data_IF_809135293189
#
_entry.id   IF_809135293189
#
_cell.length_a   1.000
_cell.length_b   1.000
_cell.length_c   1.000
_cell.angle_alpha   90.00
_cell.angle_beta   90.00
_cell.angle_gamma   90.00
#
_symmetry.space_group_name_H-M   'P 1'
#
loop_
_entity.id
_entity.type
_entity.pdbx_description
1 polymer ?
#
# COMPACT_ATOMS: atom_id res chain seq x y z
N UNK A 1 -68.31 -17.64 81.64
CA UNK A 1 -68.10 -16.75 80.71
C UNK A 1 -66.61 -16.61 80.05
N UNK A 2 -66.84 -16.68 79.18
CA UNK A 2 -66.10 -15.87 77.67
C UNK A 2 -64.22 -15.33 78.26
N UNK A 3 -63.52 -15.73 78.34
CA UNK A 3 -62.04 -15.52 78.14
C UNK A 3 -61.43 -14.69 76.73
N UNK A 4 -61.58 -13.70 76.71
CA UNK A 4 -61.14 -12.90 75.24
C UNK A 4 -59.69 -12.87 74.99
N UNK A 5 -59.13 -13.58 74.40
CA UNK A 5 -57.29 -13.49 74.05
C UNK A 5 -57.24 -12.37 73.05
N UNK A 6 -56.72 -10.93 73.54
CA UNK A 6 -55.81 -9.80 72.90
C UNK A 6 -54.45 -10.35 71.89
N UNK A 7 -54.74 -10.98 70.57
CA UNK A 7 -53.87 -11.01 69.91
C UNK A 7 -53.41 -9.72 69.49
N UNK A 8 -52.19 -9.07 69.57
CA UNK A 8 -52.33 -7.74 69.06
C UNK A 8 -50.74 -8.03 68.08
N UNK A 9 -51.25 -8.37 67.38
CA UNK A 9 -49.67 -8.14 65.73
C UNK A 9 -49.11 -6.47 65.89
N UNK A 10 -48.02 -6.33 66.30
CA UNK A 10 -46.95 -5.52 66.09
C UNK A 10 -46.36 -5.86 64.97
N UNK A 11 -47.07 -5.54 63.58
CA UNK A 11 -46.16 -5.51 62.41
C UNK A 11 -45.45 -4.37 62.31
N UNK A 12 -44.37 -3.60 62.86
CA UNK A 12 -43.42 -2.39 62.73
C UNK A 12 -42.93 -2.83 61.43
N UNK A 13 -43.96 -2.01 60.24
CA UNK A 13 -43.61 -2.29 58.81
C UNK A 13 -42.98 -0.72 58.99
N UNK A 14 -41.05 -1.30 58.83
CA UNK A 14 -40.92 0.11 58.39
C UNK A 14 -40.52 0.42 57.23
N UNK A 15 -40.84 1.66 56.49
CA UNK A 15 -41.01 1.90 55.09
C UNK A 15 -40.19 1.89 54.42
N UNK A 16 -40.24 0.49 53.33
CA UNK A 16 -39.29 0.36 52.41
C UNK A 16 -39.43 1.70 51.24
N UNK A 17 -38.43 2.61 51.64
CA UNK A 17 -38.44 3.51 50.28
C UNK A 17 -37.05 4.29 50.43
N UNK A 18 -36.10 4.66 51.55
CA UNK A 18 -35.29 4.77 51.62
C UNK A 18 -33.90 3.92 51.64
N UNK A 19 -33.58 3.95 50.34
CA UNK A 19 -32.32 3.68 50.32
C UNK A 19 -31.29 3.79 51.08
N UNK A 20 -30.64 2.64 51.23
CA UNK A 20 -29.93 2.46 52.11
C UNK A 20 -28.31 3.55 51.72
N UNK A 21 -27.88 4.87 52.89
CA UNK A 21 -26.71 5.38 52.10
C UNK A 21 -25.62 4.25 51.48
N UNK A 22 -25.27 3.38 51.38
CA UNK A 22 -24.51 2.69 50.77
C UNK A 22 -25.13 2.38 49.12
N UNK A 23 -26.04 1.89 49.23
CA UNK A 23 -26.43 1.96 47.91
C UNK A 23 -26.60 3.45 47.25
N UNK A 24 -27.01 4.36 47.78
CA UNK A 24 -27.21 5.96 47.17
C UNK A 24 -25.39 6.09 46.65
N UNK A 25 -24.60 5.45 46.91
CA UNK A 25 -23.29 6.00 47.07
C UNK A 25 -22.65 5.14 45.49
N UNK A 26 -23.58 3.70 45.69
CA UNK A 26 -23.35 2.84 44.37
C UNK A 26 -23.75 3.58 43.43
N UNK A 27 -25.48 4.05 43.72
CA UNK A 27 -25.90 4.80 42.24
C UNK A 27 -25.38 6.47 41.93
N UNK A 28 -24.49 6.80 42.89
CA UNK A 28 -24.04 8.13 42.44
C UNK A 28 -22.75 7.77 42.04
N UNK A 29 -22.16 6.37 41.99
CA UNK A 29 -20.94 6.24 41.28
C UNK A 29 -21.43 5.85 39.85
N UNK A 30 -22.45 5.31 39.89
CA UNK A 30 -22.61 4.54 38.35
C UNK A 30 -23.33 5.88 37.72
N UNK A 31 -24.07 6.34 37.68
CA UNK A 31 -24.36 7.75 37.31
C UNK A 31 -23.30 8.86 36.55
N UNK A 32 -22.18 9.01 37.76
CA UNK A 32 -20.85 9.96 37.88
C UNK A 32 -19.46 8.98 36.59
N UNK A 33 -19.65 7.73 36.53
CA UNK A 33 -19.08 7.07 35.52
C UNK A 33 -19.66 7.39 34.25
N UNK A 34 -21.53 6.76 34.28
CA UNK A 34 -21.80 7.10 33.32
C UNK A 34 -21.35 8.32 32.24
N UNK A 35 -21.77 9.56 33.49
CA UNK A 35 -21.52 10.72 32.67
C UNK A 35 -19.63 11.02 32.15
N UNK A 36 -18.38 10.61 32.75
CA UNK A 36 -17.69 10.78 32.78
C UNK A 36 -17.63 10.21 31.26
N UNK A 37 -17.41 8.62 30.80
CA UNK A 37 -17.68 8.42 29.50
C UNK A 37 -18.54 9.10 28.69
N UNK A 38 -19.78 9.82 28.69
CA UNK A 38 -20.59 10.78 27.69
C UNK A 38 -19.32 11.85 27.28
N UNK A 39 -18.98 12.63 28.48
CA UNK A 39 -17.75 13.83 28.39
C UNK A 39 -16.68 13.15 27.55
N UNK A 40 -16.30 12.21 28.07
CA UNK A 40 -15.19 11.61 26.80
C UNK A 40 -15.42 11.44 25.39
N UNK A 41 -16.69 11.33 25.19
CA UNK A 41 -17.48 10.69 23.78
C UNK A 41 -17.66 12.79 23.31
N UNK A 42 -17.78 13.51 23.55
CA UNK A 42 -18.11 14.76 23.70
C UNK A 42 -16.66 15.60 23.00
N UNK A 43 -15.70 15.58 23.97
CA UNK A 43 -14.32 15.97 23.72
C UNK A 43 -14.02 15.12 22.65
N UNK A 44 -13.74 13.53 21.97
CA UNK A 44 -13.19 13.32 20.74
C UNK A 44 -13.69 13.52 19.97
N UNK A 45 -15.31 14.10 19.63
CA UNK A 45 -15.89 14.33 18.75
C UNK A 45 -15.71 15.97 18.45
N UNK A 46 -14.54 16.49 18.95
CA UNK A 46 -14.16 18.05 19.10
C UNK A 46 -13.41 18.31 17.84
N UNK A 47 -13.16 18.57 16.51
CA UNK A 47 -12.61 18.31 15.78
C UNK A 47 -11.13 18.92 15.86
N UNK A 48 -11.17 20.02 16.76
CA UNK A 48 -9.57 20.69 16.97
C UNK A 48 -9.15 20.19 18.24
N UNK A 49 -9.61 19.40 19.02
CA UNK A 49 -8.89 18.52 19.49
C UNK A 49 -7.66 17.39 19.28
N UNK A 50 -7.82 16.96 17.70
CA UNK A 50 -7.09 15.86 16.93
C UNK A 50 -5.90 16.79 16.64
N UNK A 51 -6.44 18.10 15.79
CA UNK A 51 -5.39 19.00 15.51
C UNK A 51 -4.03 19.47 15.87
N UNK A 52 -3.93 19.20 17.33
CA UNK A 52 -2.99 19.54 18.07
C UNK A 52 -2.09 18.07 18.54
N UNK A 53 -2.98 16.92 18.17
CA UNK A 53 -2.30 15.94 18.48
C UNK A 53 -1.46 15.05 17.40
N UNK A 54 -1.46 15.36 16.25
CA UNK A 54 -1.43 14.86 14.60
C UNK A 54 -0.79 15.74 14.31
N UNK A 55 0.06 16.67 14.88
CA UNK A 55 1.20 17.45 14.13
C UNK A 55 2.87 17.97 14.90
N UNK A 56 3.25 16.21 15.15
CA UNK A 56 4.45 16.02 15.25
C UNK A 56 5.08 15.65 14.59
N UNK A 57 5.85 15.91 13.58
CA UNK A 57 7.16 15.40 12.98
C UNK A 57 7.32 14.04 11.99
N UNK A 58 6.88 14.31 11.32
CA UNK A 58 7.34 13.18 9.58
C UNK A 58 8.00 14.03 8.72
N UNK A 59 8.31 15.27 8.84
CA UNK A 59 9.68 15.46 8.29
C UNK A 59 10.95 14.49 8.12
N UNK A 60 10.80 13.74 8.07
CA UNK A 60 12.16 12.67 7.84
C UNK A 60 12.29 13.46 6.56
N UNK A 61 13.34 13.97 6.30
CA UNK A 61 14.09 14.36 5.19
C UNK A 61 14.68 13.55 3.98
N UNK A 62 14.79 13.68 2.69
CA UNK A 62 15.39 12.45 1.97
C UNK A 62 16.96 12.57 1.94
N UNK A 63 17.42 12.95 2.89
CA UNK A 63 18.91 12.95 3.46
C UNK A 63 19.26 11.05 3.51
N UNK A 64 18.67 10.18 4.16
CA UNK A 64 18.52 8.83 4.26
C UNK A 64 18.58 7.95 3.61
N UNK A 65 18.04 8.36 2.49
CA UNK A 65 18.46 7.73 0.76
C UNK A 65 19.78 7.80 0.51
N UNK A 66 20.18 8.65 0.28
CA UNK A 66 21.56 8.85 -0.40
C UNK A 66 22.23 8.03 0.23
N UNK A 67 22.30 7.88 1.92
CA UNK A 67 23.43 7.60 2.78
C UNK A 67 23.53 6.32 2.26
N UNK A 68 22.64 5.34 2.08
CA UNK A 68 22.43 4.25 2.03
C UNK A 68 22.86 3.25 0.10
N UNK A 69 22.94 4.44 -0.59
CA UNK A 69 23.67 4.22 -2.00
C UNK A 69 25.06 4.23 -1.94
N UNK A 70 25.39 4.86 -1.01
CA UNK A 70 27.66 4.93 -1.04
C UNK A 70 28.04 3.55 -0.55
N UNK A 71 27.41 2.75 0.06
CA UNK A 71 27.91 1.40 1.10
C UNK A 71 27.95 0.73 0.01
N UNK A 72 27.03 0.03 -0.70
CA UNK A 72 26.92 -0.78 -1.74
C UNK A 72 28.35 -1.36 -2.81
N UNK A 73 28.94 -0.58 -2.86
CA UNK A 73 29.97 -0.63 -3.97
C UNK A 73 31.19 -2.01 -3.23
N UNK A 74 30.80 -3.20 -2.84
CA UNK A 74 32.14 -4.42 -2.88
C UNK A 74 31.48 -5.56 -3.10
N UNK A 75 30.68 -6.37 -3.81
CA UNK A 75 30.75 -7.24 -4.68
C UNK A 75 29.88 -8.24 -5.28
N UNK A 76 30.81 -8.32 -6.70
CA UNK A 76 29.92 -8.80 -7.78
C UNK A 76 29.29 -10.17 -7.78
N UNK A 77 28.13 -9.99 -7.56
CA UNK A 77 27.29 -11.27 -7.86
C UNK A 77 25.71 -10.34 -8.03
N UNK A 78 25.48 -10.02 -9.61
CA UNK A 78 24.85 -9.36 -9.99
C UNK A 78 23.28 -10.45 -9.81
N UNK A 79 22.20 -9.47 -9.82
CA UNK A 79 20.43 -10.20 -9.95
C UNK A 79 20.11 -10.48 -10.70
N UNK A 80 19.21 -11.66 -10.65
CA UNK A 80 18.68 -12.23 -12.25
C UNK A 80 18.16 -10.76 -13.23
N UNK A 81 17.27 -10.19 -12.85
CA UNK A 81 17.08 -8.56 -13.13
C UNK A 81 18.09 -7.40 -13.50
N UNK A 82 19.22 -7.69 -13.01
CA UNK A 82 20.35 -6.75 -13.72
C UNK A 82 20.98 -7.10 -14.88
N UNK A 83 21.45 -6.48 -16.10
CA UNK A 83 21.90 -6.34 -17.39
C UNK A 83 23.11 -5.45 -17.17
N UNK A 84 24.07 -5.97 -18.02
CA UNK A 84 25.29 -5.50 -18.61
C UNK A 84 25.04 -4.49 -20.39
N UNK A 85 24.47 -3.61 -20.96
CA UNK A 85 24.76 -2.92 -21.91
C UNK A 85 26.23 -2.86 -22.28
N UNK A 86 26.66 -3.35 -22.68
CA UNK A 86 27.82 -2.72 -22.98
C UNK A 86 27.81 -2.31 -24.07
N UNK A 87 28.60 -1.43 -24.37
CA UNK A 87 28.48 -0.09 -25.52
C UNK A 87 28.78 -0.48 -26.92
N UNK A 88 27.51 -0.81 -27.47
CA UNK A 88 27.67 -0.28 -29.07
C UNK A 88 28.57 0.69 -29.47
N UNK A 89 29.67 -0.29 -29.73
CA UNK A 89 30.67 1.08 -30.14
C UNK A 89 29.69 2.03 -31.99
N UNK A 90 30.13 2.79 -31.45
CA UNK A 90 29.24 3.82 -32.87
C UNK A 90 30.10 3.55 -34.13
N UNK A 91 28.88 3.36 -35.02
CA UNK A 91 29.61 3.49 -36.28
C UNK A 91 30.61 3.77 -36.66
N UNK A 92 32.05 3.74 -36.68
CA UNK A 92 33.39 4.34 -37.32
C UNK A 92 33.20 5.36 -37.94
N UNK A 93 34.28 6.53 -37.42
CA UNK A 93 34.26 8.12 -37.99
C UNK A 93 34.77 7.85 -39.85
N UNK A 94 33.34 7.40 -40.62
CA UNK A 94 33.34 7.84 -42.28
C UNK A 94 32.28 8.56 -42.76
N UNK A 95 32.23 9.53 -42.19
CA UNK A 95 31.06 10.05 -43.55
C UNK A 95 31.02 11.24 -43.22
N UNK A 96 31.36 12.13 -44.42
CA UNK A 96 31.70 13.95 -45.04
C UNK A 96 30.20 14.25 -44.68
N UNK A 97 30.20 15.23 -44.50
CA UNK A 97 29.31 16.57 -43.95
C UNK A 97 28.41 17.32 -45.30
N UNK A 98 27.43 15.78 -45.49
CA UNK A 98 25.89 16.18 -46.18
C UNK A 98 25.26 17.00 -45.58
N UNK A 99 25.62 18.49 -44.96
CA UNK A 99 24.33 19.70 -44.58
C UNK A 99 23.38 19.43 -45.63
N UNK A 100 22.42 18.27 -46.03
CA UNK A 100 21.26 18.42 -45.92
C UNK A 100 20.26 19.41 -45.22
N UNK A 101 19.74 20.39 -45.99
CA UNK A 101 18.53 21.09 -45.74
C UNK A 101 17.37 20.58 -44.89
N UNK A 102 17.76 19.93 -43.79
CA UNK A 102 16.44 18.78 -43.65
C UNK A 102 15.32 19.56 -42.87
N UNK A 103 15.64 20.90 -42.72
CA UNK A 103 14.90 21.89 -41.85
C UNK A 103 13.58 22.36 -42.04
N UNK A 104 13.10 21.87 -43.30
CA UNK A 104 12.03 22.31 -44.38
C UNK A 104 10.95 20.82 -44.40
N UNK A 105 11.64 19.40 -44.64
CA UNK A 105 10.95 18.58 -45.14
C UNK A 105 10.19 17.50 -44.03
N UNK A 106 9.35 17.35 -44.19
CA UNK A 106 8.21 16.22 -44.23
C UNK A 106 7.18 15.98 -43.37
N UNK A 107 7.36 16.88 -42.53
CA UNK A 107 5.74 17.34 -41.88
C UNK A 107 4.79 17.66 -42.46
N UNK A 108 5.24 19.12 -42.89
CA UNK A 108 4.50 19.77 -43.44
C UNK A 108 3.58 19.85 -44.48
N UNK A 109 3.86 18.63 -44.96
CA UNK A 109 3.15 18.14 -46.86
C UNK A 109 3.08 16.57 -47.07
N UNK A 110 3.10 15.98 -45.91
CA UNK A 110 3.21 14.87 -45.91
C UNK A 110 1.55 14.58 -45.26
N UNK A 111 0.65 14.22 -45.78
CA UNK A 111 -0.63 14.06 -44.63
C UNK A 111 -0.63 13.23 -44.45
N UNK A 112 -0.31 13.61 -42.75
CA UNK A 112 -0.20 12.54 -41.48
C UNK A 112 -1.99 12.14 -41.51
N UNK A 113 -2.03 10.77 -42.33
CA UNK A 113 -3.08 10.32 -42.25
C UNK A 113 -3.84 10.08 -40.99
N UNK A 114 -4.60 11.18 -40.11
CA UNK A 114 -5.22 10.93 -38.96
C UNK A 114 -6.28 10.10 -38.54
N UNK A 115 -6.02 8.94 -37.68
CA UNK A 115 -6.67 8.13 -37.48
C UNK A 115 -8.12 8.88 -36.89
N UNK A 116 -8.70 7.54 -36.62
CA UNK A 116 -10.20 8.08 -36.08
C UNK A 116 -9.71 8.76 -34.70
N UNK A 117 -8.82 8.25 -33.90
CA UNK A 117 -8.13 9.14 -32.78
C UNK A 117 -7.72 10.15 -32.29
N UNK A 118 -7.64 10.69 -33.84
CA UNK A 118 -7.02 12.43 -33.53
C UNK A 118 -5.24 12.32 -33.35
N UNK A 119 -4.63 11.52 -33.01
CA UNK A 119 -3.28 11.10 -32.61
C UNK A 119 -2.46 10.86 -33.93
N UNK A 120 -1.40 11.89 -34.16
CA UNK A 120 -0.72 11.95 -35.14
C UNK A 120 0.11 10.47 -35.43
N UNK A 121 0.26 9.69 -36.65
CA UNK A 121 1.32 8.52 -37.02
C UNK A 121 2.61 8.81 -37.57
N UNK A 122 2.90 8.05 -36.82
CA UNK A 122 4.93 8.19 -38.04
C UNK A 122 4.28 7.40 -39.10
N UNK A 123 4.53 8.25 -40.17
CA UNK A 123 4.20 7.63 -42.01
C UNK A 123 4.67 6.86 -42.29
N UNK A 124 3.56 5.78 -42.35
CA UNK A 124 4.21 4.10 -43.21
C UNK A 124 5.70 4.42 -44.38
N UNK A 125 6.00 5.36 -44.97
CA UNK A 125 7.03 5.64 -45.70
C UNK A 125 8.14 5.67 -45.30
N UNK A 126 8.15 6.09 -43.64
CA UNK A 126 9.68 6.30 -43.05
C UNK A 126 9.67 4.73 -42.28
N UNK A 127 8.44 4.14 -41.80
CA UNK A 127 8.29 2.97 -41.24
C UNK A 127 8.93 1.77 -42.01
N UNK A 128 9.14 1.76 -43.68
CA UNK A 128 9.17 0.63 -44.61
C UNK A 128 10.88 0.37 -44.02
N UNK A 129 11.66 1.40 -43.61
CA UNK A 129 13.50 0.96 -42.97
C UNK A 129 13.90 0.21 -42.29
N UNK A 130 12.39 0.12 -41.42
CA UNK A 130 12.65 -0.31 -39.90
C UNK A 130 12.18 -1.75 -39.70
N UNK A 131 13.55 -2.69 -39.38
CA UNK A 131 13.82 -3.61 -39.02
C UNK A 131 13.18 -4.18 -37.40
N UNK A 132 12.67 -5.42 -37.60
CA UNK A 132 12.66 -5.83 -35.83
C UNK A 132 13.56 -6.70 -35.97
N UNK A 133 14.20 -7.09 -34.33
CA UNK A 133 14.80 -7.88 -34.09
C UNK A 133 16.31 -7.93 -34.22
N UNK A 134 16.87 -6.37 -34.03
CA UNK A 134 18.47 -6.34 -34.45
C UNK A 134 18.37 -5.41 -33.37
N UNK A 135 19.87 -5.60 -32.85
CA UNK A 135 20.54 -5.00 -31.77
C UNK A 135 20.43 -3.28 -31.99
N UNK A 136 19.76 -2.13 -31.37
CA UNK A 136 20.21 -0.86 -31.76
C UNK A 136 19.03 -0.21 -32.84
N UNK A 137 19.72 1.07 -33.31
CA UNK A 137 19.06 1.53 -34.41
C UNK A 137 19.77 1.69 -35.06
N UNK A 138 19.46 1.51 -36.34
CA UNK A 138 20.79 1.53 -37.76
C UNK A 138 20.90 2.79 -38.41
N UNK A 139 21.35 2.84 -39.11
CA UNK A 139 21.60 4.49 -39.67
C UNK A 139 20.52 4.50 -41.13
N UNK A 140 20.00 3.35 -41.48
CA UNK A 140 18.56 3.27 -42.79
C UNK A 140 17.68 3.88 -41.95
N UNK A 141 17.51 3.53 -40.18
CA UNK A 141 16.24 3.94 -39.58
C UNK A 141 16.30 5.13 -39.10
N UNK A 142 17.74 5.99 -39.20
CA UNK A 142 17.51 6.85 -37.98
C UNK A 142 16.65 8.45 -38.33
N UNK A 143 16.46 8.17 -39.90
CA UNK A 143 15.31 9.03 -40.30
C UNK A 143 13.82 9.04 -39.83
N UNK A 144 13.34 7.67 -39.78
CA UNK A 144 12.35 6.94 -38.86
C UNK A 144 12.22 7.63 -37.50
N UNK A 145 13.37 7.11 -37.07
CA UNK A 145 13.92 7.37 -35.40
C UNK A 145 13.48 8.36 -35.06
N UNK A 146 14.10 9.86 -35.94
CA UNK A 146 14.19 10.74 -35.83
C UNK A 146 13.05 11.60 -35.76
N UNK A 147 12.34 11.27 -36.53
CA UNK A 147 10.99 11.47 -36.79
C UNK A 147 9.65 11.61 -35.84
N UNK A 148 10.27 10.72 -35.82
CA UNK A 148 8.90 9.98 -34.50
C UNK A 148 9.52 10.53 -33.24
N UNK A 149 11.05 10.56 -32.71
CA UNK A 149 10.75 11.23 -31.56
C UNK A 149 10.36 13.07 -31.55
N UNK A 150 10.59 13.86 -32.98
CA UNK A 150 10.22 15.06 -32.96
C UNK A 150 9.15 15.22 -33.24
N UNK A 151 7.77 13.76 -33.76
CA UNK A 151 6.64 14.07 -33.43
C UNK A 151 5.94 13.79 -32.05
N UNK A 152 6.71 12.71 -31.28
CA UNK A 152 6.19 12.69 -30.13
C UNK A 152 6.59 13.72 -28.92
N UNK A 153 7.69 14.71 -29.17
CA UNK A 153 7.88 15.92 -28.71
C UNK A 153 7.02 17.00 -28.89
N UNK A 154 6.35 17.04 -30.13
CA UNK A 154 5.26 18.31 -30.66
C UNK A 154 4.36 17.70 -30.41
N UNK A 155 3.60 16.76 -30.32
CA UNK A 155 2.31 16.53 -29.62
C UNK A 155 1.29 16.81 -28.88
N UNK A 156 0.73 17.55 -28.29
CA UNK A 156 -0.15 17.53 -27.16
C UNK A 156 -0.20 16.81 -26.13
N UNK A 157 0.45 16.83 -25.05
CA UNK A 157 0.36 16.04 -24.03
C UNK A 157 -0.88 15.30 -23.74
N UNK A 158 -2.25 16.67 -23.83
CA UNK A 158 -3.60 15.89 -23.98
C UNK A 158 -3.68 14.72 -24.68
N UNK A 159 -3.32 15.45 -25.95
CA UNK A 159 -3.78 14.06 -26.97
C UNK A 159 -2.91 13.09 -26.88
N UNK A 160 -1.94 12.82 -26.38
CA UNK A 160 -0.74 11.83 -26.08
C UNK A 160 -1.87 10.91 -24.84
N UNK A 161 -2.26 12.04 -23.78
CA UNK A 161 -2.92 10.95 -23.01
C UNK A 161 -4.15 9.93 -23.27
N UNK A 162 -4.96 10.73 -24.17
CA UNK A 162 -5.44 9.63 -24.99
C UNK A 162 -5.62 8.61 -25.72
N UNK A 163 -4.19 8.06 -25.69
CA UNK A 163 -3.72 7.46 -26.24
C UNK A 163 -4.27 5.97 -25.66
N UNK A 164 -4.14 4.19 -26.27
CA UNK A 164 -4.98 3.43 -25.66
C UNK A 164 -3.56 2.69 -24.77
N UNK A 165 -4.39 1.96 -23.89
CA UNK A 165 -3.04 1.67 -22.77
C UNK A 165 -2.24 0.50 -23.45
N UNK A 166 -1.87 0.23 -23.90
CA UNK A 166 -0.87 -0.64 -24.58
C UNK A 166 -0.33 -2.42 -23.03
N UNK A 167 -0.58 -3.64 -23.92
CA UNK A 167 0.00 -4.74 -23.17
C UNK A 167 1.49 -5.18 -23.73
N UNK A 168 2.02 -5.55 -23.04
CA UNK A 168 3.63 -6.06 -23.89
C UNK A 168 3.36 -6.88 -24.77
N UNK A 169 2.21 -7.76 -24.34
CA UNK A 169 2.62 -9.44 -25.44
C UNK A 169 2.03 -8.29 -26.97
N UNK A 170 1.70 -7.40 -27.15
CA UNK A 170 0.86 -6.90 -28.34
C UNK A 170 1.78 -6.85 -29.07
N UNK A 171 3.08 -5.90 -28.47
CA UNK A 171 4.49 -5.20 -28.53
C UNK A 171 5.31 -6.65 -29.85
N UNK A 172 5.15 -7.81 -28.73
CA UNK A 172 5.98 -8.67 -28.82
C UNK A 172 5.53 -9.66 -29.76
N UNK A 173 4.06 -10.46 -30.09
CA UNK A 173 3.32 -10.96 -30.90
C UNK A 173 2.99 -10.38 -32.52
N UNK A 174 2.76 -9.14 -32.24
CA UNK A 174 2.05 -8.45 -33.61
C UNK A 174 3.10 -6.71 -33.59
N UNK A 175 4.01 -6.74 -33.74
CA UNK A 175 4.73 -5.48 -34.07
C UNK A 175 4.61 -4.69 -35.13
N UNK A 176 4.09 -5.12 -36.30
CA UNK A 176 3.86 -4.54 -37.39
C UNK A 176 2.04 -3.68 -37.25
N UNK A 177 1.07 -4.35 -36.71
CA UNK A 177 0.31 -3.84 -36.50
C UNK A 177 0.53 -2.36 -35.29
N UNK A 178 1.24 -2.33 -34.21
CA UNK A 178 1.23 -0.89 -33.35
C UNK A 178 2.21 0.23 -33.84
N UNK A 179 3.24 -0.72 -35.08
CA UNK A 179 4.33 0.26 -35.05
C UNK A 179 4.16 1.70 -35.61
N UNK A 180 4.43 2.63 -35.14
CA UNK A 180 4.36 3.68 -35.63
C UNK A 180 2.96 4.16 -34.80
N UNK A 181 1.92 3.53 -34.24
CA UNK A 181 1.00 3.97 -32.99
C UNK A 181 1.45 4.56 -31.62
N UNK A 182 0.68 5.86 -31.45
CA UNK A 182 1.20 6.09 -29.99
C UNK A 182 -0.02 5.14 -29.02
N UNK A 183 1.08 4.64 -27.66
CA UNK A 183 0.56 3.74 -26.44
C UNK A 183 0.97 4.41 -25.44
N UNK A 184 -0.07 4.28 -24.35
CA UNK A 184 0.36 4.70 -23.03
C UNK A 184 0.70 3.18 -22.36
N UNK A 185 1.84 3.65 -21.75
CA UNK A 185 2.73 2.52 -20.76
C UNK A 185 2.91 3.48 -19.26
N UNK A 186 2.59 2.32 -18.24
CA UNK A 186 3.13 2.22 -17.02
C UNK A 186 3.94 1.14 -16.65
N UNK A 187 4.96 1.15 -15.88
CA UNK A 187 6.13 0.45 -15.08
C UNK A 187 7.21 0.49 -14.67
N UNK A 188 8.00 0.13 -13.76
CA UNK A 188 9.06 0.48 -13.04
C UNK A 188 9.75 0.51 -13.72
N UNK A 189 10.89 1.67 -13.17
CA UNK A 189 11.92 2.19 -13.79
C UNK A 189 13.06 1.02 -13.51
N UNK A 190 13.96 0.35 -14.45
CA UNK A 190 14.76 -0.17 -13.65
C UNK A 190 16.65 0.02 -14.54
N UNK A 191 16.41 1.15 -15.31
CA UNK A 191 17.69 2.14 -15.61
C UNK A 191 17.33 3.11 -16.47
N UNK A 192 17.88 4.37 -15.97
CA UNK A 192 18.05 5.53 -16.51
C UNK A 192 19.46 6.03 -16.98
N UNK A 193 19.31 6.26 -17.85
CA UNK A 193 20.41 7.41 -18.86
C UNK A 193 20.19 7.99 -19.81
N UNK A 194 21.28 9.34 -19.06
CA UNK A 194 21.21 10.87 -19.88
C UNK A 194 22.23 10.11 -21.43
N UNK A 195 21.72 10.14 -22.29
CA UNK A 195 22.75 9.94 -24.02
C UNK A 195 22.81 11.02 -24.52
N UNK A 196 23.73 12.03 -24.45
CA UNK A 196 24.14 13.43 -25.28
C UNK A 196 24.05 12.90 -27.23
N UNK A 197 23.04 13.04 -27.94
CA UNK A 197 22.67 12.39 -29.08
C UNK A 197 23.90 13.51 -29.76
N UNK A 198 24.44 12.77 -30.90
CA UNK A 198 25.08 13.52 -31.47
C UNK A 198 24.05 15.06 -32.46
N UNK A 199 24.34 15.95 -32.08
CA UNK A 199 22.85 16.86 -32.50
C UNK A 199 22.81 16.71 -34.07
N UNK A 200 21.76 16.12 -34.94
CA UNK A 200 21.49 16.05 -35.95
C UNK A 200 21.05 17.09 -36.27
N UNK A 201 20.63 16.98 -37.95
CA UNK A 201 19.53 17.71 -38.41
C UNK A 201 18.29 18.03 -38.06
N UNK A 202 17.70 17.32 -37.21
CA UNK A 202 16.53 17.15 -36.20
C UNK A 202 16.34 18.21 -34.95
N UNK A 203 17.29 18.54 -34.40
CA UNK A 203 18.19 19.41 -33.50
C UNK A 203 17.82 18.36 -32.16
N UNK A 204 18.11 17.23 -32.04
CA UNK A 204 17.90 16.57 -31.08
C UNK A 204 19.37 16.44 -30.40
N UNK A 205 19.48 17.06 -29.68
CA UNK A 205 20.91 17.13 -28.39
C UNK A 205 20.92 15.87 -27.38
N UNK A 206 19.86 16.18 -26.43
CA UNK A 206 19.57 15.27 -25.40
C UNK A 206 18.47 13.84 -25.59
N UNK A 207 19.22 12.68 -25.27
CA UNK A 207 17.73 11.75 -25.24
C UNK A 207 18.06 10.95 -24.04
N UNK A 208 17.41 10.89 -23.39
CA UNK A 208 17.11 10.08 -22.06
C UNK A 208 16.39 8.72 -22.64
N UNK A 209 17.26 7.69 -22.30
CA UNK A 209 17.73 6.25 -22.75
C UNK A 209 17.03 5.25 -21.29
N UNK A 210 15.65 5.25 -21.47
CA UNK A 210 14.75 4.71 -20.20
C UNK A 210 14.35 2.85 -20.45
N UNK A 211 15.27 2.38 -19.44
CA UNK A 211 14.64 0.52 -19.36
C UNK A 211 13.27 0.48 -18.59
N UNK A 212 12.90 -0.16 -18.27
CA UNK A 212 11.37 0.15 -17.41
C UNK A 212 10.88 -1.68 -17.45
N UNK A 213 10.26 -2.68 -16.89
CA UNK A 213 9.49 -3.03 -16.61
C UNK A 213 8.23 -2.94 -16.47
N UNK A 214 7.07 -3.22 -17.26
CA UNK A 214 5.66 -3.31 -17.30
C UNK A 214 4.78 -4.36 -16.13
N UNK A 215 3.97 -4.46 -15.37
CA UNK A 215 3.30 -5.46 -14.83
C UNK A 215 3.29 -6.64 -15.56
N UNK A 216 2.60 -6.89 -16.60
CA UNK A 216 2.15 -7.95 -17.46
C UNK A 216 3.64 -8.53 -18.39
N UNK A 217 4.88 -7.76 -18.65
CA UNK A 217 5.65 -8.19 -19.26
C UNK A 217 6.85 -9.68 -18.18
N UNK A 218 6.64 -9.83 -17.41
CA UNK A 218 7.29 -10.32 -15.75
C UNK A 218 8.26 -9.59 -15.91
N UNK A 219 9.33 -10.22 -15.89
CA UNK A 219 11.31 -9.90 -16.46
C UNK A 219 11.39 -9.11 -17.67
N UNK A 220 10.58 -9.46 -18.79
CA UNK A 220 10.74 -8.63 -19.85
C UNK A 220 11.23 -7.02 -19.66
N UNK A 221 11.89 -6.63 -20.40
CA UNK A 221 12.12 -5.16 -19.84
C UNK A 221 11.43 -4.27 -21.41
N UNK A 222 11.09 -3.37 -21.40
CA UNK A 222 10.59 -2.34 -22.51
C UNK A 222 11.98 -1.33 -22.86
N UNK A 223 12.58 -0.89 -24.05
CA UNK A 223 13.37 0.43 -23.99
C UNK A 223 12.50 1.38 -24.48
N UNK A 224 12.53 2.58 -23.71
CA UNK A 224 11.63 3.77 -23.69
C UNK A 224 13.66 5.04 -24.60
N UNK A 225 13.27 5.76 -25.36
CA UNK A 225 13.75 6.99 -25.89
C UNK A 225 12.91 8.28 -25.64
N UNK A 226 13.61 8.61 -25.19
CA UNK A 226 12.91 9.98 -24.43
C UNK A 226 13.45 11.53 -24.60
N UNK A 227 12.95 12.66 -25.37
CA UNK A 227 13.48 13.85 -25.49
C UNK A 227 13.38 14.81 -23.60
N UNK A 228 12.67 14.22 -22.99
CA UNK A 228 12.23 15.10 -21.97
C UNK A 228 12.04 14.23 -20.93
N UNK A 229 12.50 14.37 -19.56
CA UNK A 229 12.09 13.66 -18.07
C UNK A 229 11.83 14.67 -17.68
N UNK A 230 10.61 14.14 -16.55
CA UNK A 230 10.14 14.70 -15.47
C UNK A 230 11.26 15.16 -14.06
N UNK A 231 10.99 16.77 -13.61
CA UNK A 231 12.37 16.65 -12.99
C UNK A 231 12.70 15.96 -11.87
N UNK A 232 11.42 15.43 -10.75
CA UNK A 232 11.88 14.24 -9.95
C UNK A 232 12.63 13.21 -10.45
N UNK A 233 12.77 12.59 -11.63
CA UNK A 233 13.24 12.00 -12.19
C UNK A 233 15.20 12.08 -12.90
N UNK A 234 14.91 13.58 -13.22
CA UNK A 234 16.28 14.18 -13.47
C UNK A 234 17.00 14.34 -12.10
N UNK A 235 16.38 14.82 -11.44
CA UNK A 235 16.98 14.85 -9.66
C UNK A 235 17.64 13.87 -9.57
N UNK A 236 17.45 12.45 -9.79
CA UNK A 236 17.52 11.14 -9.63
C UNK A 236 18.93 10.70 -10.05
N UNK A 237 19.17 11.97 -11.16
CA UNK A 237 20.54 11.26 -12.24
C UNK A 237 21.57 12.24 -11.17
N UNK A 238 22.86 11.66 -10.73
CA UNK A 238 23.91 12.02 -9.96
C UNK A 238 24.54 13.14 -10.68
N UNK A 239 24.11 14.56 -10.53
CA UNK A 239 24.12 16.18 -10.78
C UNK A 239 24.28 16.77 -11.71
N UNK A 240 24.12 17.81 -11.99
CA UNK A 240 23.67 18.92 -13.05
C UNK A 240 24.06 19.18 -14.51
N UNK A 241 24.89 18.39 -15.29
CA UNK A 241 25.46 17.91 -16.42
C UNK A 241 25.21 17.00 -17.03
N UNK A 242 24.65 16.69 -18.00
CA UNK A 242 24.37 15.55 -19.06
C UNK A 242 25.24 14.59 -19.19
N UNK A 243 26.65 14.72 -19.34
CA UNK A 243 27.59 13.95 -20.03
C UNK A 243 28.70 14.56 -18.51
N UNK A 244 29.33 13.31 -17.81
CA UNK A 244 31.16 13.46 -17.14
C UNK A 244 31.65 12.47 -17.69
N UNK A 245 32.80 13.12 -18.27
CA UNK A 245 34.07 12.51 -19.01
C UNK A 245 33.77 11.25 -20.37
N UNK A 246 32.38 12.00 -21.05
CA UNK A 246 32.06 11.41 -22.38
C UNK A 246 31.59 10.13 -22.10
N UNK A 247 31.69 9.66 -20.91
CA UNK A 247 30.31 8.68 -20.59
C UNK A 247 29.09 8.68 -19.90
N UNK A 248 27.66 8.09 -20.77
CA UNK A 248 26.27 8.29 -20.63
C UNK A 248 26.62 8.38 -18.93
N UNK A 249 25.73 9.20 -18.10
CA UNK A 249 25.72 8.80 -16.77
C UNK A 249 24.12 8.18 -16.84
N UNK A 250 24.44 7.02 -16.21
CA UNK A 250 23.91 6.04 -15.88
C UNK A 250 23.20 5.53 -14.56
N UNK A 251 21.94 5.54 -14.02
CA UNK A 251 21.45 5.13 -12.74
C UNK A 251 20.62 3.80 -12.73
N UNK A 252 20.91 2.68 -12.20
CA UNK A 252 20.27 1.74 -12.16
C UNK A 252 19.16 1.78 -10.84
N UNK A 253 18.43 0.60 -10.96
CA UNK A 253 17.15 0.61 -9.52
C UNK A 253 17.05 -0.77 -9.54
N UNK A 254 17.49 -1.21 -8.73
CA UNK A 254 18.00 -2.77 -8.27
C UNK A 254 15.95 -2.85 -7.61
N UNK A 255 15.86 -4.15 -7.41
CA UNK A 255 14.88 -4.16 -6.88
C UNK A 255 13.16 -3.48 -6.79
N UNK A 256 12.98 -3.94 -5.82
CA UNK A 256 11.49 -3.17 -5.36
C UNK A 256 11.72 -1.87 -5.14
N UNK A 257 12.21 -0.80 -4.95
CA UNK A 257 12.33 0.64 -4.35
C UNK A 257 12.62 1.06 -6.21
N UNK A 258 12.35 0.77 -6.96
CA UNK A 258 12.07 1.66 -8.46
C UNK A 258 10.87 2.60 -8.72
N UNK A 259 11.61 3.79 -8.78
CA UNK A 259 10.05 4.44 -8.73
C UNK A 259 9.13 4.19 -10.14
N UNK A 260 7.65 4.35 -10.22
CA UNK A 260 6.96 4.16 -10.83
C UNK A 260 6.57 5.13 -11.85
N UNK A 261 6.56 5.08 -13.26
CA UNK A 261 7.08 5.83 -14.43
C UNK A 261 5.71 5.56 -15.43
N UNK A 262 5.15 6.16 -16.37
CA UNK A 262 3.97 6.05 -16.83
C UNK A 262 4.34 7.49 -18.17
N UNK A 263 4.69 7.22 -19.46
CA UNK A 263 4.72 7.59 -20.69
C UNK A 263 3.38 7.25 -21.62
N UNK A 264 3.49 8.29 -22.50
CA UNK A 264 2.91 7.73 -24.05
C UNK A 264 3.99 8.14 -25.29
N UNK A 265 3.91 7.13 -25.84
CA UNK A 265 4.93 7.37 -27.22
C UNK A 265 4.86 6.29 -28.10
N UNK A 266 5.24 6.62 -28.87
CA UNK A 266 5.37 5.39 -30.31
C UNK A 266 5.67 4.24 -30.52
N UNK A 267 5.34 2.60 -30.38
CA UNK A 267 6.10 1.84 -30.90
C UNK A 267 6.96 1.78 -32.04
N UNK A 268 7.87 1.89 -32.10
CA UNK A 268 9.07 1.82 -33.01
C UNK A 268 9.53 0.62 -33.78
N UNK A 269 9.99 -0.77 -32.75
CA UNK A 269 10.53 -1.81 -33.13
C UNK A 269 10.40 -2.72 -31.82
N UNK A 270 10.54 -3.75 -32.34
CA UNK A 270 11.44 -5.31 -31.41
C UNK A 270 13.18 -4.55 -31.59
N UNK A 271 13.52 -4.07 -30.01
CA UNK A 271 15.25 -4.08 -30.82
C UNK A 271 15.80 -5.46 -29.53
N UNK A 272 17.15 -5.69 -30.15
CA UNK A 272 17.78 -6.60 -29.74
C UNK A 272 18.74 -6.17 -28.22
N UNK A 273 18.69 -6.44 -27.11
CA UNK A 273 19.64 -6.19 -26.65
C UNK A 273 20.56 -7.26 -25.49
N UNK A 274 21.79 -7.04 -25.01
CA UNK A 274 22.77 -8.11 -24.40
C UNK A 274 22.10 -8.27 -23.02
N UNK A 275 21.56 -9.97 -22.54
CA UNK A 275 21.19 -10.31 -21.36
C UNK A 275 21.82 -11.20 -20.96
N UNK A 276 21.62 -11.44 -19.95
CA UNK A 276 22.98 -12.70 -19.63
C UNK A 276 22.91 -14.10 -19.79
N UNK A 277 21.59 -14.35 -20.14
CA UNK A 277 21.31 -15.61 -20.95
C UNK A 277 21.57 -15.34 -22.90
N UNK A 278 22.12 -14.14 -23.33
CA UNK A 278 22.09 -14.24 -24.84
C UNK A 278 21.87 -12.92 -25.07
N UNK A 279 21.17 -13.13 -26.43
CA UNK A 279 20.41 -11.95 -26.56
C UNK A 279 18.38 -11.72 -26.17
N UNK A 280 18.35 -10.97 -25.67
CA UNK A 280 16.71 -10.96 -25.72
C UNK A 280 16.42 -10.05 -26.18
N UNK A 281 14.80 -9.68 -26.38
CA UNK A 281 14.07 -8.76 -26.91
C UNK A 281 13.62 -7.76 -26.26
N UNK A 282 13.33 -6.35 -26.81
CA UNK A 282 12.43 -5.49 -26.00
C UNK A 282 11.90 -5.01 -26.66
N UNK A 283 10.29 -4.39 -26.92
CA UNK A 283 9.85 -3.42 -27.76
C UNK A 283 10.73 -2.02 -27.23
N UNK A 284 10.97 -1.28 -28.12
CA UNK A 284 11.19 0.02 -28.24
C UNK A 284 10.10 1.11 -28.27
N UNK A 285 10.22 1.85 -27.54
CA UNK A 285 9.47 3.06 -27.94
C UNK A 285 10.15 4.49 -28.01
N UNK A 286 9.51 5.29 -28.39
CA UNK A 286 10.11 6.86 -28.62
C UNK A 286 8.74 7.86 -27.97
N UNK A 287 9.16 8.68 -27.07
CA UNK A 287 8.13 9.32 -26.32
C UNK A 287 8.98 10.89 -25.98
N UNK A 288 8.04 11.66 -26.02
CA UNK A 288 8.57 13.00 -25.76
C UNK A 288 8.48 13.19 -24.14
N UNK A 289 7.96 12.72 -23.44
CA UNK A 289 8.68 12.77 -22.12
C UNK A 289 7.91 11.50 -21.01
N UNK A 290 9.06 11.52 -20.31
CA UNK A 290 8.63 10.25 -19.12
C UNK A 290 7.97 10.82 -17.71
N UNK A 291 6.97 10.48 -17.49
CA UNK A 291 6.27 11.28 -16.20
C UNK A 291 6.68 10.20 -14.78
N UNK A 292 7.07 10.87 -13.95
CA UNK A 292 6.82 9.94 -12.61
C UNK A 292 5.11 9.82 -11.92
N UNK A 293 4.80 8.58 -12.32
CA UNK A 293 3.83 8.43 -11.43
C UNK A 293 3.98 8.70 -10.01
N UNK A 294 3.63 9.92 -9.41
CA UNK A 294 4.00 9.87 -8.38
C UNK A 294 2.97 8.91 -7.61
N UNK A 295 2.87 8.21 -6.27
CA UNK A 295 2.06 7.43 -5.89
C UNK A 295 1.27 8.35 -5.63
N UNK A 296 0.22 8.27 -6.33
CA UNK A 296 -1.58 8.93 -5.31
C UNK A 296 -1.06 9.10 -4.18
N UNK A 297 -0.87 9.91 -3.16
CA UNK A 297 -0.68 9.94 -1.67
C UNK A 297 -1.91 9.46 -1.54
N UNK A 298 -1.65 7.93 -1.14
CA UNK A 298 -2.85 7.53 -0.26
C UNK A 298 -2.81 7.81 0.85
N UNK A 299 -4.02 9.08 0.64
CA UNK A 299 -3.98 9.92 2.17
C UNK A 299 -4.41 8.85 2.75
N UNK A 300 -3.54 8.45 3.73
CA UNK A 300 -4.02 7.23 4.56
C UNK A 300 -5.23 7.61 5.02
N UNK A 301 -6.30 6.05 4.01
CA UNK A 301 -7.70 6.44 4.55
C UNK A 301 -7.75 6.70 5.99
N UNK A 302 -8.44 7.90 6.48
CA UNK A 302 -8.42 8.06 7.92
C UNK A 302 -8.40 7.33 9.17
N UNK A 303 -8.91 6.43 8.64
CA UNK A 303 -8.94 5.06 9.47
C UNK A 303 -7.50 4.18 10.09
N UNK A 304 -6.56 4.62 8.97
CA UNK A 304 -5.23 4.02 9.36
C UNK A 304 -4.56 5.10 10.22
N UNK A 305 -4.31 5.95 10.61
CA UNK A 305 -4.31 7.00 11.20
C UNK A 305 -5.25 6.83 12.46
N UNK A 306 -6.39 6.28 12.86
CA UNK A 306 -7.10 6.54 13.83
C UNK A 306 -6.35 5.31 14.39
N UNK A 307 -5.97 4.02 14.04
CA UNK A 307 -5.56 2.97 14.41
C UNK A 307 -4.73 2.44 15.68
N UNK A 308 -3.93 3.99 15.97
CA UNK A 308 -3.69 3.67 17.69
C UNK A 308 -4.56 4.38 18.48
N UNK A 309 -5.12 5.15 18.21
CA UNK A 309 -6.19 5.48 19.04
C UNK A 309 -7.50 4.96 19.53
N UNK A 310 -7.88 4.09 18.28
CA UNK A 310 -8.56 3.24 18.71
C UNK A 310 -8.04 1.88 19.76
N UNK A 311 -7.08 1.56 19.55
CA UNK A 311 -5.88 1.31 20.59
C UNK A 311 -5.95 1.20 21.94
N UNK A 312 -5.43 2.50 22.09
CA UNK A 312 -5.53 3.71 23.41
C UNK A 312 -7.64 3.54 23.56
N UNK A 313 -8.12 3.67 23.26
CA UNK A 313 -9.62 3.89 23.60
C UNK A 313 -9.90 2.65 23.98
N UNK A 314 -10.14 1.38 23.51
CA UNK A 314 -10.03 -0.21 24.11
C UNK A 314 -9.63 -0.44 25.23
N UNK A 315 -8.00 0.12 25.63
CA UNK A 315 -7.18 -0.11 26.84
C UNK A 315 -8.12 0.78 27.76
N UNK A 316 -8.97 2.03 27.38
CA UNK A 316 -9.76 2.54 28.38
C UNK A 316 -10.55 2.12 29.00
N UNK A 317 -11.28 1.38 27.94
CA UNK A 317 -12.65 0.80 28.03
C UNK A 317 -12.37 -0.47 29.35
N UNK A 318 -11.09 -1.35 28.44
CA UNK A 318 -10.70 -2.67 29.14
C UNK A 318 -10.64 -2.42 30.87
N UNK A 319 -9.68 -1.22 31.02
CA UNK A 319 -9.37 -0.66 32.63
C UNK A 319 -10.73 -0.01 33.15
N UNK A 320 -11.47 0.78 32.57
CA UNK A 320 -12.88 0.92 33.58
C UNK A 320 -13.59 -0.30 33.97
N UNK A 321 -14.06 -1.12 32.55
CA UNK A 321 -14.19 -2.94 33.00
C UNK A 321 -13.79 -3.41 34.66
N UNK A 322 -12.38 -3.61 34.41
CA UNK A 322 -11.92 -4.00 35.06
C UNK A 322 -11.61 -3.88 36.67
N UNK A 323 -11.61 -1.84 36.50
CA UNK A 323 -12.06 -1.18 37.97
C UNK A 323 -13.32 -1.38 38.39
N UNK A 324 -14.49 -1.72 37.44
CA UNK A 324 -15.62 -1.62 38.30
C UNK A 324 -15.91 -2.83 38.86
N UNK A 325 -15.87 -4.33 38.17
CA UNK A 325 -15.10 -5.66 38.64
C UNK A 325 -14.10 -5.41 40.02
N UNK A 326 -13.62 -4.96 39.94
CA UNK A 326 -12.81 -5.30 41.55
C UNK A 326 -13.44 -4.34 42.27
N UNK A 327 -13.77 -2.79 41.79
CA UNK A 327 -14.63 -2.57 43.11
C UNK A 327 -16.35 -2.78 43.72
N UNK A 328 -16.73 -3.97 42.59
CA UNK A 328 -17.49 -4.62 43.58
C UNK A 328 -16.67 -6.16 44.15
N UNK A 329 -15.67 -6.82 43.60
CA UNK A 329 -14.85 -7.56 44.88
C UNK A 329 -14.86 -7.22 45.99
N UNK A 330 -14.34 -6.54 46.05
CA UNK A 330 -13.73 -5.52 47.22
C UNK A 330 -15.29 -5.05 48.23
N UNK A 331 -15.96 -4.96 47.67
CA UNK A 331 -18.13 -4.69 48.41
C UNK A 331 -18.02 -5.35 48.86
N UNK A 332 -18.15 -6.92 47.88
CA UNK A 332 -18.68 -8.14 48.46
C UNK A 332 -17.69 -8.77 49.57
N UNK A 333 -16.50 -8.70 49.36
CA UNK A 333 -15.42 -9.12 50.18
C UNK A 333 -15.78 -8.07 51.74
N UNK A 334 -16.59 -6.85 51.73
CA UNK A 334 -16.62 -6.30 52.56
C UNK A 334 -18.13 -6.86 53.41
N UNK A 335 -19.11 -7.25 52.46
CA UNK A 335 -20.31 -7.55 52.61
C UNK A 335 -20.24 -8.82 53.48
N UNK A 336 -19.67 -9.83 52.99
CA UNK A 336 -19.68 -11.52 53.44
C UNK A 336 -19.01 -11.45 55.19
N UNK A 337 -18.44 -10.48 55.55
CA UNK A 337 -17.78 -9.55 56.83
C UNK A 337 -19.13 -8.97 57.59
N UNK A 338 -20.09 -8.63 56.97
CA UNK A 338 -21.52 -7.78 57.56
C UNK A 338 -22.32 -8.97 57.96
N UNK A 339 -22.33 -9.94 59.07
CA UNK A 339 -22.89 -10.80 60.13
C UNK A 339 -24.56 -10.97 59.44
N UNK A 340 -25.15 -10.88 58.18
CA UNK A 340 -26.31 -11.59 57.95
C UNK A 340 -25.58 -13.32 57.54
N UNK A 341 -24.75 -13.15 57.09
CA UNK A 341 -24.05 -15.11 57.38
C UNK A 341 -24.42 -15.52 58.58
N UNK A 342 -24.18 -14.68 59.71
CA UNK A 342 -24.45 -15.07 61.19
C UNK A 342 -26.45 -15.32 61.60
N UNK A 343 -27.24 -14.80 60.47
CA UNK A 343 -28.33 -14.94 60.36
C UNK A 343 -29.35 -16.07 59.55
N UNK A 344 -28.21 -16.44 58.31
CA UNK A 344 -28.83 -17.33 57.93
C UNK A 344 -27.59 -18.59 58.13
N UNK A 345 -26.95 -18.59 58.89
CA UNK A 345 -26.53 -19.48 59.32
C UNK A 345 -27.41 -19.96 60.69
N UNK A 346 -28.63 -20.42 60.58
CA UNK A 346 -29.07 -21.06 61.67
C UNK A 346 -28.36 -21.60 62.35
N UNK A 347 -28.88 -21.68 63.49
CA UNK A 347 -28.33 -22.31 64.65
C UNK A 347 -28.97 -23.42 64.79
N UNK A 348 -28.53 -24.40 63.55
CA UNK A 348 -29.01 -26.01 64.08
C UNK A 348 -28.06 -26.63 63.24
N UNK A 349 -26.76 -26.89 64.26
CA UNK A 349 -26.32 -27.94 64.45
C UNK A 349 -27.98 -29.19 64.87
N UNK A 350 -27.89 -29.84 64.22
CA UNK A 350 -29.04 -30.57 64.66
C UNK A 350 -27.74 -31.48 64.79
N UNK A 351 -27.13 -32.12 65.85
CA UNK A 351 -25.85 -32.80 65.91
C UNK A 351 -26.90 -34.09 66.08
N UNK A 352 -26.76 -34.58 64.69
CA UNK A 352 -26.89 -36.39 64.09
C UNK A 352 -26.86 -37.29 65.55
N UNK A 353 -25.98 -37.24 66.42
CA UNK A 353 -25.46 -37.72 67.48
C UNK A 353 -26.91 -38.12 67.93
N UNK A 354 -27.47 -39.32 67.35
CA UNK A 354 -28.40 -40.05 67.89
C UNK A 354 -29.09 -40.61 66.41
N UNK A 355 -29.34 -40.27 65.59
CA UNK A 355 -30.06 -41.15 64.17
C UNK A 355 -28.96 -41.94 63.87
N UNK A 356 -28.89 -42.68 64.37
CA UNK A 356 -28.24 -44.08 63.25
C UNK A 356 -29.21 -44.32 61.80
N UNK A 357 -28.48 -43.96 61.20
CA UNK A 357 -29.05 -44.62 59.51
C UNK A 357 -29.32 -45.84 59.71
N UNK A 358 -30.36 -46.09 59.57
CA UNK A 358 -30.28 -47.59 59.58
C UNK A 358 -30.49 -47.84 58.10
N UNK A 359 -29.80 -48.68 57.14
CA UNK A 359 -29.57 -49.10 55.95
C UNK A 359 -31.12 -49.31 55.48
N UNK A 360 -32.10 -48.89 54.47
CA UNK A 360 -32.74 -49.86 53.70
C UNK A 360 -32.52 -51.61 54.17
N UNK A 361 -31.64 -52.04 53.50
CA UNK A 361 -31.29 -53.51 53.84
C UNK A 361 -31.57 -53.64 55.10
N UNK A 362 -31.21 -53.48 56.49
CA UNK A 362 -31.00 -53.84 57.55
C UNK A 362 -32.88 -53.55 58.06
N UNK A 363 -33.40 -52.82 57.79
CA UNK A 363 -35.24 -52.72 57.90
C UNK A 363 -36.05 -53.69 56.60
N UNK A 364 -35.01 -54.07 56.08
CA UNK A 364 -35.91 -55.80 55.33
C UNK A 364 -35.49 -56.53 56.10
N UNK A 365 -34.36 -56.59 56.40
CA UNK A 365 -33.68 -57.91 57.00
C UNK A 365 -34.67 -58.25 58.49
N UNK A 366 -34.79 -56.73 59.15
CA UNK A 366 -35.64 -56.87 60.34
C UNK A 366 -37.35 -57.72 60.21
N UNK A 367 -37.91 -57.01 58.86
CA UNK A 367 -39.08 -57.35 58.41
C UNK A 367 -39.07 -59.05 58.43
N UNK A 368 -38.33 -59.26 57.00
CA UNK A 368 -38.06 -60.66 57.12
C UNK A 368 -37.94 -61.82 58.24
N UNK A 369 -36.83 -61.68 59.09
CA UNK A 369 -37.38 -61.95 60.39
C UNK A 369 -38.13 -62.27 61.61
N UNK A 370 -39.32 -61.31 61.11
CA UNK A 370 -40.67 -61.28 62.15
C UNK A 370 -41.66 -61.91 61.15
N UNK A 371 -41.27 -62.28 60.32
CA UNK A 371 -42.18 -63.37 59.16
C UNK A 371 -42.13 -64.40 59.54
N UNK A 372 -40.92 -65.23 60.31
CA UNK A 372 -40.68 -66.41 60.52
C UNK A 372 -41.22 -67.02 61.73
N UNK A 373 -42.33 -67.40 61.97
CA UNK A 373 -43.11 -67.96 63.39
C UNK A 373 -41.96 -69.27 63.53
N UNK A 374 -41.82 -69.06 65.02
CA UNK A 374 -40.78 -70.31 65.69
C UNK A 374 -42.02 -71.55 65.48
N UNK A 375 -42.03 -72.59 64.53
CA UNK A 375 -42.69 -73.82 64.68
C UNK A 375 -42.11 -74.76 65.95
#
# INVERSE_FOLDING_TARGET
ENGVTKVRFRSKQKPRGVLRAGDQRKLTLLILGFGFVLFCFSVARNPGFWTGVTDDNSARGPEDVVRRVADAGRETDLQPDEFFAGQSAGPGDTSEAVTVTANRILFDGAETATPPNGIPQIPDNLLRSVRDDVIGVHSTESSAYFAGLKLASRVDRRKLNSAPEGAYALFMDSPNGSRGLAWKLRGTLRRLSAVKGRTNAFGVGLVYDVWMTTPDSGSGLVHVRSMSIDKALQDLLPGTAAVTDGKPRTVEFPGRSAPEVRFTGYFFKREGYASRRGVSLAPLFLAGGIHEILPVAVTSTRAEQLTPYLGWLTLAVCAGVVFMVWGFSVSDAAHSRTRTHELTRLPVSTSFEGVTSRTIGEMISELQSEERPSL
#
